data_IF_818611030810
#
_entry.id   IF_818611030810
#
_cell.length_a   1.000
_cell.length_b   1.000
_cell.length_c   1.000
_cell.angle_alpha   90.00
_cell.angle_beta   90.00
_cell.angle_gamma   90.00
#
_symmetry.space_group_name_H-M   'P 1'
#
loop_
_entity.id
_entity.type
_entity.pdbx_description
1 polymer ?
#
# COMPACT_ATOMS: atom_id res chain seq x y z
N UNK A 1 18.82 23.60 18.60
CA UNK A 1 19.36 22.42 18.81
C UNK A 1 19.15 21.55 17.28
N UNK A 2 20.65 21.43 16.96
CA UNK A 2 20.12 20.40 15.55
C UNK A 2 20.49 19.43 15.90
N UNK A 3 19.63 18.84 14.81
CA UNK A 3 19.58 17.05 15.26
C UNK A 3 19.77 16.41 13.74
N UNK A 4 20.44 15.47 13.32
CA UNK A 4 20.63 14.93 12.03
C UNK A 4 20.82 13.30 12.48
N UNK A 5 20.44 12.75 10.93
CA UNK A 5 20.55 11.19 11.37
C UNK A 5 20.79 10.33 9.98
N UNK A 6 20.83 9.51 10.13
CA UNK A 6 20.52 8.03 8.83
C UNK A 6 19.57 7.29 9.56
N UNK A 7 19.26 6.50 8.03
CA UNK A 7 18.36 5.16 8.61
C UNK A 7 18.41 4.40 7.22
N UNK A 8 18.82 2.91 7.27
CA UNK A 8 18.59 2.17 6.59
C UNK A 8 18.05 1.32 6.91
N UNK A 9 16.66 0.83 5.47
CA UNK A 9 16.16 -0.21 5.71
C UNK A 9 15.96 -0.98 4.45
N UNK A 10 16.08 -2.62 4.40
CA UNK A 10 16.25 -3.25 3.39
C UNK A 10 15.49 -5.01 3.85
N UNK A 11 14.68 -5.16 3.10
CA UNK A 11 14.00 -6.73 2.74
C UNK A 11 14.33 -7.32 1.72
N UNK A 12 14.17 -8.82 1.97
CA UNK A 12 14.24 -9.58 0.78
C UNK A 12 13.21 -10.60 1.24
N UNK A 13 12.09 -10.58 -0.15
CA UNK A 13 11.11 -11.11 -0.48
C UNK A 13 11.58 -12.41 -1.38
N UNK A 14 10.80 -13.25 -1.03
CA UNK A 14 10.29 -14.87 -1.73
C UNK A 14 8.55 -14.72 -1.46
N UNK A 15 8.48 -16.04 -2.85
CA UNK A 15 7.33 -16.55 -2.64
C UNK A 15 7.89 -17.90 -3.19
N UNK A 16 7.01 -18.58 -2.69
CA UNK A 16 7.16 -20.06 -3.26
C UNK A 16 5.60 -20.86 -3.26
N UNK A 17 5.15 -21.13 -4.50
CA UNK A 17 3.89 -22.07 -4.16
C UNK A 17 4.13 -22.92 -4.87
N UNK A 18 3.39 -24.56 -4.83
CA UNK A 18 3.39 -25.57 -5.34
C UNK A 18 2.05 -26.25 -4.89
N UNK A 19 1.67 -26.56 -6.29
CA UNK A 19 0.73 -27.36 -6.22
C UNK A 19 0.48 -29.04 -6.12
N UNK A 20 -0.22 -29.46 -5.06
CA UNK A 20 0.28 -31.25 -4.96
C UNK A 20 0.05 -31.99 -5.51
N UNK A 21 -0.74 -31.63 -7.34
CA UNK A 21 -0.93 -31.90 -8.27
C UNK A 21 0.70 -32.55 -8.84
N UNK A 22 1.49 -31.72 -8.98
CA UNK A 22 3.06 -32.38 -8.81
C UNK A 22 3.18 -33.53 -8.64
N UNK A 23 3.11 -33.78 -7.69
CA UNK A 23 3.17 -35.18 -7.17
C UNK A 23 3.10 -36.28 -8.19
N UNK A 24 1.71 -35.92 -9.07
CA UNK A 24 1.35 -37.09 -9.73
C UNK A 24 2.51 -37.30 -10.96
N UNK A 25 2.86 -36.54 -11.34
CA UNK A 25 3.75 -36.53 -12.46
C UNK A 25 5.13 -37.05 -11.94
N UNK A 26 5.57 -37.00 -10.60
CA UNK A 26 6.71 -37.51 -9.81
C UNK A 26 6.52 -39.26 -10.18
N UNK A 27 5.26 -40.01 -9.93
CA UNK A 27 5.33 -41.22 -9.91
C UNK A 27 6.16 -42.05 -11.11
N UNK A 28 6.29 -43.21 -11.04
CA UNK A 28 6.59 -44.03 -11.99
C UNK A 28 5.64 -43.84 -13.33
N UNK A 29 5.96 -44.58 -14.30
CA UNK A 29 5.50 -43.99 -15.52
C UNK A 29 4.47 -45.11 -15.96
N UNK A 30 4.09 -45.94 -15.51
CA UNK A 30 3.28 -47.56 -15.30
C UNK A 30 2.09 -46.78 -14.23
N UNK A 31 2.50 -46.26 -13.10
CA UNK A 31 1.58 -46.17 -12.11
C UNK A 31 0.60 -44.77 -13.08
N UNK A 32 1.87 -43.99 -13.02
CA UNK A 32 1.09 -42.10 -13.77
C UNK A 32 0.14 -42.79 -14.43
N UNK A 33 0.37 -43.25 -15.96
CA UNK A 33 -0.47 -43.53 -16.71
C UNK A 33 -2.02 -44.48 -16.41
N UNK A 34 -1.54 -45.51 -15.72
CA UNK A 34 -2.82 -46.34 -15.65
C UNK A 34 -3.88 -45.15 -14.20
N UNK A 35 -3.53 -44.15 -13.47
CA UNK A 35 -3.61 -44.09 -12.36
C UNK A 35 -4.79 -42.50 -13.08
N UNK A 36 -3.48 -42.18 -13.69
CA UNK A 36 -4.12 -40.08 -13.98
C UNK A 36 -3.82 -40.36 -15.54
N UNK A 37 -3.62 -40.96 -16.35
CA UNK A 37 -3.39 -41.20 -17.67
C UNK A 37 -2.80 -39.85 -18.49
N UNK A 38 -1.24 -40.23 -17.89
CA UNK A 38 -0.44 -39.22 -18.52
C UNK A 38 0.89 -39.56 -17.96
N UNK A 39 1.85 -38.92 -18.78
CA UNK A 39 3.51 -40.02 -18.63
C UNK A 39 3.62 -39.63 -17.02
N UNK A 40 4.65 -40.59 -16.28
CA UNK A 40 5.38 -40.13 -14.97
C UNK A 40 6.87 -40.07 -15.51
N UNK A 41 7.40 -39.09 -14.74
CA UNK A 41 9.06 -38.78 -14.78
C UNK A 41 9.51 -39.16 -13.34
N UNK A 42 8.75 -40.42 -12.65
CA UNK A 42 9.93 -41.43 -11.57
C UNK A 42 10.69 -40.56 -10.60
N UNK A 43 10.56 -39.35 -10.56
CA UNK A 43 11.09 -38.20 -9.76
C UNK A 43 10.43 -36.99 -9.63
N UNK A 44 10.68 -35.99 -8.91
CA UNK A 44 10.25 -34.39 -8.92
C UNK A 44 11.26 -33.99 -9.99
N UNK A 45 12.68 -34.64 -9.51
CA UNK A 45 14.32 -34.17 -10.60
C UNK A 45 14.20 -34.70 -12.25
N UNK A 46 13.10 -35.55 -12.42
CA UNK A 46 13.00 -36.00 -13.45
C UNK A 46 11.55 -35.39 -14.20
N UNK A 47 10.59 -34.45 -13.63
CA UNK A 47 9.62 -33.49 -14.39
C UNK A 47 10.69 -32.26 -15.18
N UNK A 48 10.18 -32.01 -16.49
CA UNK A 48 10.46 -30.69 -16.90
C UNK A 48 10.11 -29.79 -17.18
N UNK A 49 10.62 -28.66 -17.51
CA UNK A 49 10.56 -27.60 -16.51
C UNK A 49 8.67 -26.94 -17.53
N UNK A 50 8.79 -27.33 -18.54
CA UNK A 50 7.54 -27.29 -19.47
C UNK A 50 6.52 -27.62 -18.61
N UNK A 51 6.39 -28.97 -17.46
CA UNK A 51 5.19 -29.35 -17.14
C UNK A 51 5.08 -28.82 -15.31
N UNK A 52 6.29 -28.36 -15.22
CA UNK A 52 6.38 -27.64 -13.63
C UNK A 52 5.48 -26.53 -14.02
N UNK A 53 6.05 -25.93 -14.75
CA UNK A 53 5.39 -24.77 -14.54
C UNK A 53 4.19 -24.11 -14.08
N UNK A 54 3.39 -25.09 -14.39
CA UNK A 54 1.27 -25.29 -14.37
C UNK A 54 1.25 -25.45 -12.74
N UNK A 55 2.43 -25.89 -11.90
CA UNK A 55 1.91 -26.41 -10.60
C UNK A 55 3.09 -25.62 -9.37
N UNK A 56 4.10 -25.15 -10.38
CA UNK A 56 5.16 -24.87 -9.24
C UNK A 56 5.15 -23.22 -9.70
N UNK A 57 5.26 -21.82 -8.84
CA UNK A 57 5.28 -20.78 -9.09
C UNK A 57 6.15 -20.15 -8.05
N UNK A 58 6.36 -18.60 -8.04
CA UNK A 58 6.61 -17.67 -7.66
C UNK A 58 8.13 -16.66 -8.21
N UNK A 59 8.67 -16.27 -7.00
CA UNK A 59 10.03 -15.56 -6.93
C UNK A 59 10.74 -15.75 -5.46
N UNK A 60 12.31 -15.68 -6.00
CA UNK A 60 13.43 -15.89 -5.11
C UNK A 60 13.61 -17.77 -4.76
N UNK A 61 12.46 -18.64 -5.36
CA UNK A 61 12.79 -19.71 -5.30
C UNK A 61 13.18 -20.40 -6.86
N UNK A 62 13.93 -21.79 -6.99
CA UNK A 62 13.90 -22.26 -8.47
C UNK A 62 12.91 -23.26 -8.04
N UNK A 63 12.60 -24.51 -9.23
CA UNK A 63 11.74 -25.37 -8.91
C UNK A 63 11.66 -26.24 -7.84
N UNK A 64 12.69 -26.44 -7.40
CA UNK A 64 13.20 -27.87 -6.45
C UNK A 64 12.65 -27.06 -4.90
N UNK A 65 12.49 -25.83 -5.00
CA UNK A 65 12.31 -24.81 -3.89
C UNK A 65 13.89 -24.39 -3.07
N UNK A 66 14.91 -24.38 -3.98
CA UNK A 66 15.94 -23.92 -3.30
C UNK A 66 16.06 -22.46 -3.57
N UNK A 67 16.68 -21.79 -3.00
CA UNK A 67 16.37 -20.11 -2.97
C UNK A 67 17.53 -20.20 -4.26
N UNK A 68 17.27 -19.01 -5.17
CA UNK A 68 17.70 -18.32 -6.19
C UNK A 68 17.49 -16.56 -5.69
N UNK A 69 18.89 -15.87 -6.36
CA UNK A 69 18.37 -14.03 -6.12
C UNK A 69 18.78 -13.80 -7.37
N UNK A 70 18.79 -14.77 -8.26
CA UNK A 70 19.05 -14.06 -9.90
C UNK A 70 17.90 -14.81 -10.38
N UNK A 71 16.73 -14.45 -11.36
CA UNK A 71 16.23 -14.68 -12.43
C UNK A 71 16.74 -16.43 -13.02
N UNK A 72 15.95 -17.46 -12.80
CA UNK A 72 16.74 -18.50 -13.52
C UNK A 72 15.83 -19.08 -14.54
N UNK A 73 16.34 -19.22 -15.84
CA UNK A 73 15.60 -19.12 -16.95
C UNK A 73 15.61 -21.00 -17.28
N UNK A 74 14.74 -21.62 -17.97
CA UNK A 74 14.55 -23.60 -18.29
C UNK A 74 13.96 -22.82 -19.52
N UNK A 75 15.23 -23.70 -20.58
CA UNK A 75 14.83 -24.23 -22.02
C UNK A 75 14.77 -25.25 -22.40
N UNK A 76 13.80 -25.66 -22.94
CA UNK A 76 13.76 -27.41 -23.20
C UNK A 76 12.61 -27.40 -24.39
N UNK A 77 13.08 -28.61 -24.47
CA UNK A 77 12.24 -29.18 -25.69
C UNK A 77 10.72 -29.72 -25.45
N UNK A 78 9.81 -29.43 -26.07
CA UNK A 78 8.38 -29.97 -25.95
C UNK A 78 7.78 -30.97 -26.77
N UNK A 79 8.00 -31.82 -26.45
CA UNK A 79 7.25 -33.51 -27.36
C UNK A 79 6.19 -33.21 -28.28
N UNK A 80 6.67 -32.46 -29.31
CA UNK A 80 5.23 -32.70 -30.43
C UNK A 80 5.68 -31.27 -30.88
N UNK A 81 6.20 -30.14 -30.49
CA UNK A 81 6.64 -28.77 -30.78
C UNK A 81 7.58 -28.46 -31.03
N UNK A 82 7.75 -27.30 -32.22
CA UNK A 82 8.53 -27.49 -33.27
C UNK A 82 10.15 -26.32 -31.94
N UNK A 83 9.50 -25.20 -31.69
CA UNK A 83 9.89 -24.33 -30.70
C UNK A 83 9.67 -25.01 -29.57
N UNK A 84 11.62 -23.93 -28.69
CA UNK A 84 11.51 -24.32 -27.57
C UNK A 84 10.83 -24.00 -26.41
N UNK A 85 10.85 -24.56 -25.47
CA UNK A 85 9.75 -23.86 -24.09
C UNK A 85 10.39 -23.00 -23.25
N UNK A 86 10.54 -21.86 -23.22
CA UNK A 86 11.58 -20.68 -22.24
C UNK A 86 10.61 -20.49 -21.12
N UNK A 87 11.02 -20.96 -20.03
CA UNK A 87 9.88 -20.45 -18.74
C UNK A 87 11.17 -19.52 -18.02
N UNK A 88 10.77 -19.09 -16.72
CA UNK A 88 11.30 -18.83 -15.99
C UNK A 88 10.66 -18.57 -14.21
N UNK A 89 11.74 -18.63 -13.34
CA UNK A 89 11.83 -17.91 -11.90
C UNK A 89 12.35 -16.86 -11.54
N UNK A 90 11.57 -15.62 -11.34
CA UNK A 90 12.70 -14.62 -10.76
C UNK A 90 12.94 -14.59 -9.38
N UNK A 91 14.25 -14.16 -9.27
CA UNK A 91 14.96 -14.09 -7.89
C UNK A 91 14.42 -13.24 -7.11
N UNK A 92 15.08 -13.51 -5.93
CA UNK A 92 14.47 -12.58 -4.59
C UNK A 92 14.11 -10.93 -5.00
N UNK A 93 12.95 -10.58 -4.46
CA UNK A 93 12.68 -8.71 -4.51
C UNK A 93 13.79 -8.24 -3.10
N UNK A 94 14.96 -7.51 -3.35
CA UNK A 94 15.33 -6.77 -2.75
C UNK A 94 14.95 -5.20 -2.37
N UNK A 95 14.12 -4.79 -2.33
CA UNK A 95 13.82 -3.53 -1.81
C UNK A 95 14.56 -2.86 -0.62
N UNK A 96 14.94 -1.51 -0.75
CA UNK A 96 15.67 -0.84 0.11
C UNK A 96 15.17 0.70 -0.23
N UNK A 97 15.48 1.06 1.51
CA UNK A 97 15.07 2.77 1.51
C UNK A 97 16.22 3.18 2.54
N UNK A 98 16.79 4.04 2.18
CA UNK A 98 18.10 4.96 2.50
C UNK A 98 17.48 6.38 2.90
N UNK A 99 17.58 6.86 4.34
CA UNK A 99 17.00 8.19 4.51
C UNK A 99 18.40 8.66 5.24
N UNK A 100 18.43 10.21 5.10
CA UNK A 100 19.43 11.08 5.53
C UNK A 100 17.87 12.31 6.10
N UNK A 101 18.38 12.98 7.36
CA UNK A 101 17.50 13.64 7.74
C UNK A 101 18.38 15.26 8.82
N UNK A 102 18.16 16.41 8.06
CA UNK A 102 18.80 17.52 9.14
C UNK A 102 17.68 18.06 9.56
N UNK A 103 17.01 18.56 11.14
CA UNK A 103 16.42 19.55 11.78
C UNK A 103 17.08 20.27 12.76
N UNK A 104 16.33 21.49 12.70
CA UNK A 104 16.99 22.57 13.96
C UNK A 104 15.72 22.59 14.39
N UNK A 105 15.77 23.24 15.84
CA UNK A 105 14.93 23.76 16.68
C UNK A 105 15.47 24.85 17.12
N UNK A 106 15.00 25.83 17.03
CA UNK A 106 15.41 27.40 17.11
C UNK A 106 13.82 28.27 18.18
N UNK A 107 14.45 28.05 19.65
CA UNK A 107 13.44 29.23 20.03
C UNK A 107 14.09 30.39 20.53
N UNK A 108 13.06 31.52 19.86
CA UNK A 108 13.26 33.20 20.52
C UNK A 108 12.31 33.09 21.68
N UNK A 109 12.92 34.34 22.35
CA UNK A 109 11.73 34.92 23.53
C UNK A 109 10.24 33.99 23.24
N UNK A 110 9.30 34.95 22.08
CA UNK A 110 8.05 34.47 21.70
C UNK A 110 7.80 33.73 20.64
N UNK A 111 8.71 33.14 20.05
CA UNK A 111 8.75 32.14 19.11
C UNK A 111 9.20 30.87 18.92
N UNK A 112 9.11 29.41 18.55
CA UNK A 112 9.63 28.43 18.73
C UNK A 112 9.44 27.76 17.00
N UNK A 113 10.74 27.84 16.11
CA UNK A 113 10.43 27.43 15.08
C UNK A 113 11.29 25.88 15.34
N UNK A 114 10.47 25.15 13.85
CA UNK A 114 11.41 23.57 13.83
C UNK A 114 11.50 23.72 12.11
N UNK A 115 12.77 23.53 11.70
CA UNK A 115 12.94 23.05 10.28
C UNK A 115 13.64 21.84 10.12
N UNK A 116 13.07 21.44 9.23
CA UNK A 116 13.93 19.77 8.91
C UNK A 116 14.02 19.50 7.58
N UNK A 117 15.30 18.64 7.07
CA UNK A 117 14.73 17.97 5.91
C UNK A 117 15.00 16.32 5.62
N UNK A 118 14.29 16.06 5.22
CA UNK A 118 15.00 14.85 4.86
C UNK A 118 14.92 14.23 3.19
N UNK A 119 15.73 13.74 2.97
CA UNK A 119 15.86 13.09 1.43
C UNK A 119 16.00 11.29 1.71
N UNK A 120 15.03 10.78 0.82
CA UNK A 120 15.18 9.25 1.23
C UNK A 120 15.49 8.89 -0.73
N UNK A 121 16.12 8.02 -0.19
CA UNK A 121 16.26 7.00 -1.32
C UNK A 121 15.27 5.52 -1.45
N UNK A 122 14.31 5.69 -2.19
CA UNK A 122 13.39 4.20 -2.11
C UNK A 122 13.52 3.63 -3.66
N UNK A 123 14.80 2.32 -3.45
CA UNK A 123 14.69 1.06 -4.74
C UNK A 123 13.64 0.79 -4.00
N UNK A 124 12.45 0.13 -5.09
CA UNK A 124 11.74 -0.93 -5.12
C UNK A 124 12.08 -2.24 -5.52
N UNK A 125 13.21 -2.45 -6.00
CA UNK A 125 14.01 -3.48 -7.03
C UNK A 125 12.95 -4.23 -7.56
N UNK A 126 12.78 -4.02 -8.75
CA UNK A 126 11.42 -3.93 -9.59
C UNK A 126 12.33 -3.77 -10.56
N UNK A 127 11.38 -4.45 -11.85
CA UNK A 127 11.67 -4.72 -13.35
C UNK A 127 10.20 -4.55 -14.08
N UNK A 128 10.17 -3.74 -14.96
CA UNK A 128 8.70 -3.13 -15.93
C UNK A 128 8.82 -3.07 -17.11
N UNK A 129 8.02 -2.96 -17.86
CA UNK A 129 8.23 -3.04 -18.78
C UNK A 129 8.00 -1.21 -19.31
N UNK A 130 8.48 -0.56 -20.11
CA UNK A 130 8.79 0.99 -20.15
C UNK A 130 6.99 1.53 -20.57
N UNK A 131 5.95 0.31 -21.12
CA UNK A 131 4.54 0.87 -21.08
C UNK A 131 3.56 -0.96 -21.03
N UNK A 132 2.66 -0.09 -20.80
CA UNK A 132 1.54 -1.40 -20.57
C UNK A 132 1.18 -2.19 -21.72
N UNK A 133 1.00 -1.34 -22.68
CA UNK A 133 0.96 -1.60 -24.47
C UNK A 133 1.78 -1.79 -25.13
N UNK A 134 3.21 -2.28 -25.09
CA UNK A 134 3.95 -3.24 -25.50
C UNK A 134 4.82 -3.90 -24.98
N UNK A 135 4.21 -5.42 -24.81
CA UNK A 135 4.94 -6.92 -24.38
C UNK A 135 5.19 -7.55 -25.33
N UNK A 136 5.90 -8.32 -24.97
CA UNK A 136 6.40 -9.48 -25.44
C UNK A 136 6.41 -10.53 -24.75
N UNK A 137 5.98 -11.88 -25.43
CA UNK A 137 6.46 -13.06 -24.91
C UNK A 137 6.61 -14.35 -26.02
N UNK A 138 7.18 -15.25 -24.87
CA UNK A 138 8.01 -16.33 -25.62
C UNK A 138 6.98 -17.22 -26.46
N UNK A 139 6.91 -18.15 -26.73
CA UNK A 139 6.00 -18.53 -28.22
C UNK A 139 5.62 -19.71 -27.50
N UNK A 140 6.31 -20.08 -27.03
CA UNK A 140 5.62 -21.38 -26.27
C UNK A 140 5.14 -21.45 -24.94
N UNK A 141 5.77 -20.94 -24.15
CA UNK A 141 5.23 -20.68 -22.47
C UNK A 141 4.18 -19.83 -22.42
N UNK A 142 4.13 -18.85 -23.48
CA UNK A 142 4.03 -17.69 -23.03
C UNK A 142 3.98 -16.57 -22.09
N UNK A 143 4.77 -16.78 -21.20
CA UNK A 143 5.74 -15.76 -20.07
C UNK A 143 6.05 -14.40 -21.27
N UNK A 144 5.83 -13.95 -20.15
CA UNK A 144 6.58 -12.57 -20.27
C UNK A 144 7.73 -12.58 -20.74
N UNK A 145 8.68 -11.77 -21.68
CA UNK A 145 9.69 -11.87 -22.37
C UNK A 145 10.10 -10.61 -21.16
N UNK A 146 10.97 -10.67 -20.48
CA UNK A 146 11.66 -10.29 -19.46
C UNK A 146 12.79 -9.04 -19.85
N UNK A 147 13.33 -9.49 -21.10
CA UNK A 147 14.51 -8.63 -21.51
C UNK A 147 14.17 -7.62 -22.23
N UNK A 148 12.81 -7.25 -21.99
CA UNK A 148 12.56 -5.83 -22.60
C UNK A 148 11.79 -5.47 -21.76
N UNK A 149 12.08 -5.75 -20.44
CA UNK A 149 12.15 -5.06 -19.07
C UNK A 149 13.39 -3.93 -18.65
N UNK A 150 13.16 -2.83 -18.16
CA UNK A 150 13.76 -2.21 -17.75
C UNK A 150 13.94 -1.89 -16.10
N UNK A 151 15.06 -1.68 -15.33
CA UNK A 151 15.04 -2.33 -13.96
C UNK A 151 14.40 -0.36 -13.12
N UNK A 152 13.62 -0.71 -12.30
CA UNK A 152 12.54 0.42 -12.11
C UNK A 152 13.73 1.51 -11.43
N UNK A 153 14.11 2.93 -11.80
CA UNK A 153 14.83 3.90 -10.97
C UNK A 153 14.43 3.70 -9.52
N UNK A 154 15.64 4.17 -8.73
CA UNK A 154 15.18 4.41 -7.26
C UNK A 154 14.55 5.97 -7.33
N UNK A 155 13.84 6.16 -6.75
CA UNK A 155 13.35 7.37 -6.37
C UNK A 155 13.82 8.09 -5.10
N UNK A 156 14.40 9.27 -5.69
CA UNK A 156 14.98 10.52 -4.74
C UNK A 156 13.88 11.52 -4.55
N UNK A 157 13.62 11.33 -3.30
CA UNK A 157 11.98 12.09 -2.30
C UNK A 157 12.97 13.04 -1.28
N UNK A 158 12.72 14.23 -1.66
CA UNK A 158 12.40 15.36 -1.12
C UNK A 158 11.39 15.80 0.26
N UNK A 159 11.36 15.94 1.18
CA UNK A 159 10.53 15.91 2.18
C UNK A 159 10.88 16.96 3.38
N UNK A 160 10.35 18.35 3.14
CA UNK A 160 10.60 19.01 3.98
C UNK A 160 10.13 19.30 5.12
N UNK A 161 10.15 19.83 6.61
CA UNK A 161 9.34 19.67 7.74
C UNK A 161 9.41 21.37 8.50
N UNK A 162 8.35 22.07 8.17
CA UNK A 162 8.19 23.22 9.14
C UNK A 162 7.02 23.05 10.15
N UNK A 163 7.39 23.35 11.22
CA UNK A 163 6.59 23.77 12.12
C UNK A 163 6.98 25.08 13.05
N UNK A 164 5.86 26.36 13.23
CA UNK A 164 6.22 27.38 13.82
C UNK A 164 4.78 27.45 15.04
N UNK A 165 5.63 27.92 16.25
CA UNK A 165 4.49 27.85 17.28
C UNK A 165 5.15 29.12 18.01
N UNK A 166 4.19 29.80 18.88
CA UNK A 166 4.67 31.22 19.80
C UNK A 166 3.62 31.13 20.82
N UNK A 167 3.57 31.87 22.09
CA UNK A 167 2.34 32.31 23.16
C UNK A 167 1.90 32.97 22.48
N UNK A 168 0.69 33.35 22.19
CA UNK A 168 -0.02 34.51 21.66
C UNK A 168 -0.41 35.88 23.01
N UNK A 169 -0.71 34.50 23.94
CA UNK A 169 -1.00 34.94 25.64
C UNK A 169 -0.08 33.93 26.69
N UNK A 170 -0.15 34.53 27.39
CA UNK A 170 0.24 33.62 29.21
C UNK A 170 -0.78 32.32 28.91
N UNK A 171 -1.78 32.39 28.44
CA UNK A 171 -2.45 31.28 28.32
C UNK A 171 -3.22 30.77 27.01
N UNK A 172 -2.37 31.48 25.83
CA UNK A 172 -2.59 30.65 24.71
C UNK A 172 -1.55 30.45 23.96
N UNK A 173 -1.20 29.19 22.99
CA UNK A 173 -0.04 28.96 22.25
C UNK A 173 -1.14 28.62 20.86
N UNK A 174 -0.28 29.05 19.97
CA UNK A 174 -0.50 29.24 18.64
C UNK A 174 0.17 28.22 18.01
N UNK A 175 0.05 27.37 17.04
CA UNK A 175 0.72 26.58 16.11
C UNK A 175 0.74 26.06 15.00
N UNK A 176 1.40 26.38 13.75
CA UNK A 176 1.30 25.69 12.69
C UNK A 176 2.37 24.43 12.29
N UNK A 177 1.96 23.77 11.09
CA UNK A 177 2.57 22.91 10.56
C UNK A 177 2.33 22.52 9.25
N UNK A 178 3.70 22.50 8.30
CA UNK A 178 3.72 21.97 6.92
C UNK A 178 4.69 20.61 7.04
N UNK A 179 4.14 19.99 6.11
CA UNK A 179 4.96 18.25 6.02
C UNK A 179 5.06 18.08 4.63
N UNK A 180 6.00 17.38 3.97
CA UNK A 180 5.88 16.52 2.84
C UNK A 180 6.48 14.94 3.28
N UNK A 181 5.49 14.05 2.92
CA UNK A 181 6.27 12.58 2.83
C UNK A 181 6.06 11.71 1.65
N UNK A 182 6.98 10.62 1.83
CA UNK A 182 6.67 10.00 0.67
C UNK A 182 6.87 8.06 0.96
N UNK A 183 6.04 7.83 0.28
CA UNK A 183 5.78 6.14 0.87
C UNK A 183 6.06 5.41 -0.41
N UNK A 184 6.84 3.92 -0.97
CA UNK A 184 6.73 3.25 -1.77
C UNK A 184 5.13 2.72 -1.49
N UNK A 185 4.58 2.23 -2.44
CA UNK A 185 3.34 1.35 -2.92
C UNK A 185 3.92 0.54 -1.98
N UNK A 186 2.41 -0.34 -1.24
CA UNK A 186 2.46 -2.04 -1.32
C UNK A 186 3.50 -2.76 -2.24
N UNK A 187 4.22 -3.36 -1.66
CA UNK A 187 5.10 -4.30 -2.18
C UNK A 187 3.97 -5.21 -2.62
N UNK A 188 3.60 -6.03 -2.24
CA UNK A 188 2.44 -6.55 -3.01
C UNK A 188 1.53 -5.92 -4.48
N UNK A 189 1.80 -4.80 -4.73
CA UNK A 189 1.18 -4.44 -5.64
C UNK A 189 2.25 -4.27 -6.78
N UNK A 190 2.97 -4.40 -6.76
CA UNK A 190 4.58 -4.93 -7.33
C UNK A 190 4.95 -5.82 -7.83
N UNK A 191 4.96 -6.33 -6.62
CA UNK A 191 5.35 -8.33 -6.81
C UNK A 191 4.32 -9.16 -7.01
N UNK A 192 4.51 -9.82 -8.61
CA UNK A 192 3.64 -11.01 -9.28
C UNK A 192 5.00 -11.66 -9.95
N UNK A 193 3.99 -12.87 -10.34
CA UNK A 193 5.57 -14.30 -10.36
C UNK A 193 5.02 -13.74 -12.26
N UNK A 194 6.09 -14.70 -12.87
CA UNK A 194 5.86 -15.03 -13.83
C UNK A 194 4.71 -15.30 -14.82
N UNK A 195 4.21 -16.33 -14.14
CA UNK A 195 2.67 -16.90 -14.37
C UNK A 195 1.42 -15.83 -13.97
N UNK A 196 1.61 -14.88 -12.87
CA UNK A 196 0.66 -13.86 -12.54
C UNK A 196 0.55 -12.95 -14.61
N UNK A 197 1.48 -12.31 -14.38
CA UNK A 197 2.06 -11.63 -15.91
C UNK A 197 1.13 -12.69 -16.94
N UNK A 198 1.76 -13.98 -17.09
CA UNK A 198 1.20 -14.61 -17.99
C UNK A 198 -0.03 -14.69 -18.35
N UNK A 199 -1.08 -14.90 -17.34
CA UNK A 199 -2.05 -15.49 -17.00
C UNK A 199 -3.31 -14.30 -17.02
N UNK A 200 -2.59 -13.10 -17.01
CA UNK A 200 -3.56 -11.26 -17.00
C UNK A 200 -2.87 -10.66 -18.04
N UNK A 201 -1.84 -10.61 -18.39
CA UNK A 201 -1.43 -10.08 -19.81
C UNK A 201 -1.61 -10.85 -21.23
N UNK A 202 -0.95 -11.60 -21.55
CA UNK A 202 -0.85 -12.90 -22.84
C UNK A 202 -2.33 -13.74 -22.44
N UNK A 203 -2.59 -14.23 -21.79
CA UNK A 203 -4.15 -15.09 -21.73
C UNK A 203 -5.39 -13.69 -22.43
N UNK A 204 -5.64 -12.66 -21.25
CA UNK A 204 -6.43 -11.76 -20.97
C UNK A 204 -7.67 -12.03 -20.82
N UNK A 205 -9.00 -10.92 -20.99
CA UNK A 205 -10.23 -11.32 -20.66
C UNK A 205 -11.04 -11.95 -19.95
N UNK A 206 -10.36 -12.45 -18.66
CA UNK A 206 -10.59 -12.47 -17.75
C UNK A 206 -10.98 -11.76 -16.51
N UNK A 207 -11.90 -11.51 -15.58
CA UNK A 207 -12.14 -10.60 -14.59
C UNK A 207 -11.76 -11.17 -13.52
N UNK A 208 -9.77 -10.04 -13.63
CA UNK A 208 -9.24 -10.17 -12.12
C UNK A 208 -9.56 -9.34 -11.01
N UNK A 209 -9.88 -9.53 -9.79
CA UNK A 209 -9.98 -8.85 -8.62
C UNK A 209 -8.99 -8.10 -8.35
N UNK A 210 -7.69 -8.50 -8.33
CA UNK A 210 -6.42 -8.24 -8.16
C UNK A 210 -5.21 -7.90 -9.48
N UNK A 211 -5.30 -7.09 -10.16
CA UNK A 211 -4.84 -6.66 -11.37
C UNK A 211 -3.19 -6.59 -11.19
N UNK A 212 -2.38 -6.94 -12.15
CA UNK A 212 -0.89 -6.51 -11.84
C UNK A 212 -0.84 -5.38 -12.34
N UNK A 213 0.36 -5.43 -11.32
CA UNK A 213 1.16 -4.05 -10.86
C UNK A 213 2.62 -3.59 -11.73
N UNK A 214 3.35 -3.02 -12.16
CA UNK A 214 4.35 -2.68 -12.59
C UNK A 214 4.99 -1.33 -12.75
N UNK A 215 6.38 -0.58 -11.92
CA UNK A 215 6.77 0.56 -12.18
C UNK A 215 5.92 1.84 -11.63
N UNK A 216 5.39 1.49 -10.53
CA UNK A 216 4.52 1.86 -9.51
C UNK A 216 5.74 3.22 -8.87
N UNK A 217 5.17 4.28 -8.57
CA UNK A 217 5.74 5.42 -8.20
C UNK A 217 5.75 5.49 -6.52
N UNK A 218 6.02 6.17 -5.78
CA UNK A 218 6.02 5.97 -4.08
C UNK A 218 4.60 7.57 -4.33
N UNK A 219 3.71 6.64 -3.26
CA UNK A 219 2.95 7.88 -2.52
C UNK A 219 3.21 8.91 -2.05
N UNK A 220 2.87 10.25 -2.35
CA UNK A 220 3.58 11.35 -1.75
C UNK A 220 2.53 12.00 -1.34
N UNK A 221 2.31 12.58 -0.02
CA UNK A 221 1.48 13.23 1.03
C UNK A 221 2.18 14.44 1.14
N UNK A 222 1.16 15.41 1.28
CA UNK A 222 1.43 16.87 1.85
C UNK A 222 0.26 17.50 2.88
N UNK A 223 0.91 18.09 3.98
CA UNK A 223 0.06 17.97 5.30
C UNK A 223 0.37 19.34 5.51
N UNK A 224 -0.66 20.04 6.20
CA UNK A 224 -0.83 21.32 6.72
C UNK A 224 -1.56 21.05 8.25
N UNK A 225 -1.15 22.16 9.09
CA UNK A 225 -1.69 22.31 10.31
C UNK A 225 -1.89 23.28 10.65
N UNK A 226 -2.50 23.71 11.36
CA UNK A 226 -3.23 25.10 12.14
C UNK A 226 -3.65 24.92 13.26
N UNK A 227 -3.29 25.45 14.42
CA UNK A 227 -3.76 25.13 15.76
C UNK A 227 -3.79 26.21 16.91
N UNK A 228 -4.48 25.98 17.95
CA UNK A 228 -4.27 26.94 19.01
C UNK A 228 -4.45 25.58 20.32
N UNK A 229 -3.67 26.02 21.21
CA UNK A 229 -4.24 25.37 22.90
C UNK A 229 -4.39 26.70 24.14
N UNK A 230 -5.46 26.89 24.51
CA UNK A 230 -5.92 27.60 25.09
C UNK A 230 -6.02 27.45 26.77
N UNK A 231 -5.30 27.73 28.06
CA UNK A 231 -5.96 27.55 29.43
C UNK A 231 -7.06 28.05 29.03
N UNK A 232 -8.28 27.53 29.41
CA UNK A 232 -9.67 28.70 30.16
C UNK A 232 -9.96 28.24 31.51
N UNK A 233 -9.09 27.70 32.37
CA UNK A 233 -9.34 27.56 33.62
C UNK A 233 -7.94 27.03 34.36
N UNK A 234 -7.64 27.31 35.51
CA UNK A 234 -6.38 26.69 35.88
C UNK A 234 -5.82 24.67 35.96
N UNK A 235 -6.76 24.49 35.85
CA UNK A 235 -7.22 23.02 35.44
C UNK A 235 -7.52 22.59 34.46
N UNK A 236 -8.09 23.08 33.74
CA UNK A 236 -8.65 22.90 32.14
C UNK A 236 -8.17 23.52 30.98
N UNK A 237 -8.03 22.76 29.83
CA UNK A 237 -7.05 23.29 28.73
C UNK A 237 -8.17 23.02 27.68
N UNK A 238 -8.25 23.52 26.62
CA UNK A 238 -8.99 23.39 24.73
C UNK A 238 -7.49 23.50 23.86
N UNK A 239 -7.38 22.15 23.32
CA UNK A 239 -6.76 22.60 21.80
C UNK A 239 -8.01 21.96 20.96
N UNK A 240 -7.67 22.86 19.71
CA UNK A 240 -8.48 23.31 18.51
C UNK A 240 -7.42 23.28 17.16
N UNK A 241 -7.56 21.81 16.43
CA UNK A 241 -6.60 22.28 15.38
C UNK A 241 -7.40 21.70 14.39
N UNK A 242 -6.99 22.77 13.20
CA UNK A 242 -7.62 22.48 11.82
C UNK A 242 -6.64 21.16 11.04
N UNK A 243 -6.95 20.55 10.05
CA UNK A 243 -5.80 20.15 9.35
C UNK A 243 -6.38 19.69 8.11
N UNK A 244 -5.41 19.54 7.29
CA UNK A 244 -5.22 19.38 5.66
C UNK A 244 -4.05 18.50 4.83
N UNK A 245 -4.76 17.14 4.75
CA UNK A 245 -4.17 16.61 4.20
C UNK A 245 -4.04 15.48 2.80
N UNK A 246 -3.36 16.07 1.99
CA UNK A 246 -3.56 15.60 0.41
C UNK A 246 -1.95 14.79 -0.04
N UNK A 247 -2.76 13.20 -0.25
CA UNK A 247 -2.10 12.37 -1.16
C UNK A 247 -2.04 11.79 -2.42
N UNK A 248 -1.31 12.23 -3.23
CA UNK A 248 -0.95 11.89 -4.50
C UNK A 248 -0.14 10.59 -4.84
N UNK A 249 -0.74 10.33 -6.49
CA UNK A 249 -0.26 8.87 -6.35
C UNK A 249 -0.55 7.87 -6.05
N UNK A 250 -1.76 7.59 -5.47
CA UNK A 250 -2.78 6.75 -4.96
C UNK A 250 -2.90 5.40 -6.29
N UNK A 251 -2.72 4.52 -5.79
CA UNK A 251 -2.63 3.43 -6.67
C UNK A 251 -4.55 2.89 -7.49
N UNK A 252 -4.69 2.85 -8.32
CA UNK A 252 -5.80 2.61 -9.78
C UNK A 252 -5.85 1.65 -10.52
N UNK A 253 -6.71 0.73 -10.41
CA UNK A 253 -7.11 -0.35 -11.87
C UNK A 253 -7.29 0.51 -13.24
N UNK A 254 -6.87 0.23 -14.15
CA UNK A 254 -7.19 0.74 -15.45
C UNK A 254 -6.16 -0.37 -16.08
N UNK A 255 -7.34 -0.26 -17.59
CA UNK A 255 -7.57 -1.22 -18.34
C UNK A 255 -6.82 -1.05 -20.25
N UNK A 256 -5.73 -1.19 -20.64
CA UNK A 256 -5.68 -1.79 -21.79
C UNK A 256 -6.61 -1.75 -22.80
N UNK A 257 -7.03 -1.00 -23.85
CA UNK A 257 -7.98 -0.99 -24.54
C UNK A 257 -7.72 -1.71 -25.52
N UNK A 258 -9.01 -2.31 -26.44
CA UNK A 258 -8.45 -2.50 -27.86
C UNK A 258 -8.08 -1.87 -28.70
N UNK A 259 -6.99 -1.95 -29.51
CA UNK A 259 -6.48 -0.72 -30.22
C UNK A 259 -4.93 -0.08 -29.75
N UNK A 260 -4.79 -0.72 -28.61
CA UNK A 260 -4.04 0.39 -27.86
C UNK A 260 -2.45 0.03 -28.12
N UNK A 261 -2.64 -2.03 -28.65
CA UNK A 261 -1.75 -2.51 -28.65
C UNK A 261 0.07 -1.93 -29.66
N UNK A 262 0.66 -2.17 -29.09
CA UNK A 262 2.35 -1.95 -29.66
C UNK A 262 2.97 -3.11 -29.66
N UNK A 263 2.70 -4.48 -28.95
CA UNK A 263 3.52 -5.47 -28.60
C UNK A 263 2.75 -6.77 -29.22
N UNK A 264 2.91 -8.09 -28.75
CA UNK A 264 2.80 -9.31 -28.81
C UNK A 264 1.19 -9.15 -28.16
N UNK A 265 0.59 -8.64 -27.71
CA UNK A 265 -0.54 -8.93 -27.05
C UNK A 265 -1.86 -9.37 -27.75
N UNK A 266 -2.35 -10.37 -27.28
CA UNK A 266 -3.52 -10.86 -27.76
C UNK A 266 -4.97 -10.64 -27.41
N UNK A 267 -4.46 -9.43 -26.32
CA UNK A 267 -6.53 -8.90 -26.03
C UNK A 267 -5.85 -7.79 -24.63
N UNK A 268 -7.32 -7.28 -24.45
CA UNK A 268 -7.21 -6.79 -23.44
C UNK A 268 -6.61 -6.96 -21.83
N UNK A 269 -6.54 -6.43 -20.93
CA UNK A 269 -6.08 -6.58 -19.57
C UNK A 269 -6.04 -5.53 -19.01
N UNK A 270 -6.45 -5.86 -17.31
CA UNK A 270 -6.34 -4.70 -16.47
C UNK A 270 -5.04 -4.68 -15.52
N UNK A 271 -4.63 -3.18 -15.38
CA UNK A 271 -3.33 -3.37 -14.57
C UNK A 271 -3.37 -2.20 -13.70
N UNK A 272 -2.62 -2.45 -12.73
CA UNK A 272 -2.47 -1.01 -11.67
C UNK A 272 -1.84 -0.06 -12.23
N UNK A 273 -1.87 1.53 -12.53
CA UNK A 273 -1.13 2.30 -12.31
C UNK A 273 -1.18 3.84 -11.05
N UNK A 274 -0.19 4.32 -10.57
CA UNK A 274 -0.48 5.68 -10.00
C UNK A 274 -1.32 6.47 -11.05
N UNK A 275 -2.20 7.42 -10.47
CA UNK A 275 -3.11 8.04 -11.21
C UNK A 275 -4.48 8.67 -9.95
N UNK A 276 -4.46 7.90 -9.30
CA UNK A 276 -5.44 8.19 -7.79
C UNK A 276 -4.97 9.63 -6.63
N UNK A 277 -5.66 10.42 -6.44
CA UNK A 277 -5.47 10.96 -5.42
C UNK A 277 -6.65 11.41 -4.23
N UNK A 278 -6.43 11.56 -2.76
CA UNK A 278 -7.08 11.78 -1.84
C UNK A 278 -6.67 13.29 -0.61
N UNK A 279 -7.75 13.61 -0.77
CA UNK A 279 -7.66 14.86 0.29
C UNK A 279 -8.68 14.53 1.44
N UNK A 280 -8.06 14.75 2.53
CA UNK A 280 -8.49 14.87 3.92
C UNK A 280 -8.25 16.12 4.71
N UNK A 281 -9.92 16.91 4.76
CA UNK A 281 -9.12 17.90 5.74
C UNK A 281 -10.50 18.20 7.11
N UNK A 282 -9.94 18.08 8.16
CA UNK A 282 -11.44 18.63 9.46
C UNK A 282 -10.66 19.77 10.40
N UNK A 283 -11.20 19.19 11.41
CA UNK A 283 -11.08 19.84 12.84
C UNK A 283 -11.46 18.69 13.83
N UNK A 284 -10.03 19.14 14.58
CA UNK A 284 -9.65 18.29 15.66
C UNK A 284 -9.94 19.03 17.33
N UNK A 285 -10.88 18.51 18.53
CA UNK A 285 -11.09 19.43 19.32
C UNK A 285 -10.34 18.48 20.52
N UNK A 286 -9.76 19.06 21.63
CA UNK A 286 -9.30 18.55 22.64
C UNK A 286 -9.60 19.39 23.81
N UNK A 287 -10.14 18.50 24.86
CA UNK A 287 -10.60 18.85 25.94
C UNK A 287 -10.13 18.58 27.47
N UNK A 288 -9.07 18.80 27.88
CA UNK A 288 -8.50 18.29 29.15
C UNK A 288 -9.12 18.96 30.17
N UNK A 289 -9.78 18.27 31.27
CA UNK A 289 -9.73 18.94 32.86
C UNK A 289 -8.75 17.94 33.25
N UNK A 290 -7.52 18.39 34.22
CA UNK A 290 -7.18 18.30 35.09
C UNK A 290 -8.21 17.38 36.45
N UNK A 291 -7.73 17.07 37.77
CA UNK A 291 -8.47 16.13 38.22
C UNK A 291 -8.68 17.34 39.74
N UNK A 292 -10.20 17.92 39.67
CA UNK A 292 -10.74 18.40 40.32
C UNK A 292 -11.86 18.18 41.37
N UNK A 293 -12.40 18.37 42.44
CA UNK A 293 -12.82 17.61 43.58
C UNK A 293 -13.34 16.30 42.76
N UNK A 294 -12.22 15.65 42.45
CA UNK A 294 -12.30 14.26 42.37
C UNK A 294 -12.49 14.08 40.62
N UNK A 295 -12.92 14.91 40.01
CA UNK A 295 -13.56 14.91 38.75
C UNK A 295 -12.10 14.84 38.11
N UNK A 296 -12.33 13.74 37.01
CA UNK A 296 -10.22 14.50 35.76
C UNK A 296 -11.31 13.94 34.45
N UNK A 297 -11.35 14.72 33.35
CA UNK A 297 -12.26 14.72 31.77
C UNK A 297 -10.92 14.62 30.98
N UNK A 298 -10.82 13.71 29.98
CA UNK A 298 -10.22 13.80 28.81
C UNK A 298 -11.08 13.94 27.38
N UNK A 299 -11.62 14.73 26.64
CA UNK A 299 -11.94 14.11 25.23
C UNK A 299 -11.37 14.82 24.21
N UNK A 300 -11.40 13.93 23.56
CA UNK A 300 -11.07 13.89 21.83
C UNK A 300 -12.30 13.74 20.99
N UNK A 301 -12.14 14.61 19.81
CA UNK A 301 -13.70 14.60 18.84
C UNK A 301 -12.76 15.16 17.33
N UNK A 302 -12.71 14.66 16.53
CA UNK A 302 -12.86 14.72 15.42
C UNK A 302 -13.55 14.60 14.29
N UNK A 303 -13.79 16.05 14.09
CA UNK A 303 -14.67 16.52 12.50
C UNK A 303 -13.95 16.33 11.26
N UNK A 304 -14.25 15.31 10.53
CA UNK A 304 -13.31 15.38 9.07
C UNK A 304 -14.27 15.10 7.54
N UNK A 305 -13.52 15.27 6.86
CA UNK A 305 -13.87 14.84 5.33
C UNK A 305 -12.77 14.01 4.51
N UNK A 306 -12.80 13.31 3.81
CA UNK A 306 -11.85 12.44 3.09
C UNK A 306 -13.13 12.06 1.93
N UNK A 307 -11.96 12.56 0.42
CA UNK A 307 -12.69 12.68 -0.79
C UNK A 307 -11.59 12.38 -1.54
N UNK A 308 -11.77 11.62 -2.80
CA UNK A 308 -10.56 11.41 -3.80
C UNK A 308 -11.38 10.71 -5.49
N UNK A 309 -10.65 10.24 -5.98
CA UNK A 309 -11.09 9.91 -7.19
C UNK A 309 -11.74 8.61 -7.02
N UNK A 310 -11.15 7.64 -5.88
CA UNK A 310 -11.02 5.88 -5.80
C UNK A 310 -10.55 5.82 -4.18
N UNK A 311 -11.51 4.61 -3.35
CA UNK A 311 -11.19 4.19 -2.39
C UNK A 311 -10.33 2.97 -2.21
N UNK A 312 -9.42 2.58 -3.12
CA UNK A 312 -8.48 1.43 -2.90
C UNK A 312 -7.98 1.04 -4.91
N UNK A 313 -7.27 0.24 -4.56
CA UNK A 313 -6.38 0.02 -5.60
C UNK A 313 -7.62 -0.68 -6.93
N UNK A 314 -8.48 -1.55 -6.43
CA UNK A 314 -9.38 -2.38 -7.28
C UNK A 314 -10.38 -1.36 -7.67
N UNK A 315 -10.53 0.10 -7.48
CA UNK A 315 -11.16 1.30 -7.84
C UNK A 315 -11.41 0.85 -9.05
N UNK A 316 -12.60 1.30 -10.03
CA UNK A 316 -13.34 1.35 -10.85
C UNK A 316 -13.21 0.01 -11.52
N UNK A 317 -12.38 -0.58 -11.36
CA UNK A 317 -11.97 -2.38 -12.36
C UNK A 317 -13.34 -3.07 -12.78
N UNK A 318 -14.58 -2.98 -12.16
CA UNK A 318 -16.14 -3.09 -12.61
C UNK A 318 -16.43 -2.31 -13.67
N UNK A 319 -15.97 -0.60 -13.70
CA UNK A 319 -16.33 -0.18 -15.03
C UNK A 319 -15.66 -0.04 -16.37
N UNK A 320 -14.41 -0.04 -15.89
CA UNK A 320 -12.96 -0.18 -16.95
C UNK A 320 -13.64 -1.94 -17.44
N UNK A 321 -14.09 -2.82 -16.63
CA UNK A 321 -13.77 -4.38 -17.59
C UNK A 321 -15.34 -4.14 -18.74
N UNK A 322 -16.66 -3.18 -18.25
CA UNK A 322 -17.61 -2.70 -18.84
C UNK A 322 -17.78 -1.46 -19.81
N UNK A 323 -16.44 -1.32 -20.02
CA UNK A 323 -15.98 -0.31 -20.92
C UNK A 323 -16.58 1.33 -20.77
N UNK A 324 -17.02 1.21 -19.28
CA UNK A 324 -17.68 2.54 -18.80
C UNK A 324 -16.48 3.07 -18.35
N UNK A 325 -16.97 4.77 -18.25
CA UNK A 325 -16.12 5.66 -17.61
C UNK A 325 -16.14 5.64 -16.68
N UNK A 326 -14.40 5.65 -15.73
CA UNK A 326 -14.67 6.14 -14.21
C UNK A 326 -15.10 7.48 -14.05
N UNK A 327 -15.44 7.33 -12.61
CA UNK A 327 -15.80 8.54 -11.78
C UNK A 327 -14.44 9.33 -12.10
N UNK A 328 -14.69 10.62 -13.03
CA UNK A 328 -13.77 11.67 -13.12
C UNK A 328 -14.13 12.44 -11.68
N UNK A 329 -14.89 12.59 -11.28
CA UNK A 329 -15.64 13.42 -10.25
C UNK A 329 -14.92 12.96 -8.78
N UNK A 330 -14.86 13.85 -8.03
CA UNK A 330 -14.24 13.66 -6.44
C UNK A 330 -15.52 13.35 -5.76
N UNK A 331 -15.37 11.85 -4.72
CA UNK A 331 -16.15 11.59 -3.68
C UNK A 331 -15.91 11.14 -2.55
N UNK A 332 -16.28 11.27 -1.45
CA UNK A 332 -15.84 10.38 -0.30
C UNK A 332 -15.62 9.12 -0.07
N UNK A 333 -14.21 9.01 -0.20
CA UNK A 333 -13.56 7.52 -0.02
C UNK A 333 -14.41 6.72 1.29
N UNK A 334 -13.97 5.48 1.40
CA UNK A 334 -14.57 4.66 2.02
C UNK A 334 -14.16 4.82 3.67
N UNK A 335 -12.88 5.30 3.58
CA UNK A 335 -11.85 5.79 4.61
C UNK A 335 -12.75 6.82 5.42
N UNK A 336 -13.61 7.40 4.39
CA UNK A 336 -14.26 8.55 5.23
C UNK A 336 -14.94 8.25 6.74
N UNK A 337 -14.78 9.07 7.69
CA UNK A 337 -15.53 9.33 8.77
C UNK A 337 -14.93 10.30 9.32
N UNK A 338 -17.26 11.12 9.52
CA UNK A 338 -16.83 12.09 9.53
C UNK A 338 -17.09 13.03 11.17
N UNK A 339 -17.22 11.90 11.84
CA UNK A 339 -17.13 12.00 13.60
C UNK A 339 -16.85 11.15 13.88
N UNK A 340 -15.36 11.10 14.79
CA UNK A 340 -15.05 10.05 15.52
C UNK A 340 -14.60 10.88 17.12
N UNK A 341 -14.78 9.91 17.87
CA UNK A 341 -13.97 10.73 19.53
C UNK A 341 -14.31 9.70 20.56
N UNK A 342 -13.51 10.07 21.32
CA UNK A 342 -13.56 9.68 22.84
C UNK A 342 -13.71 10.45 23.80
N UNK A 343 -13.87 10.14 24.92
CA UNK A 343 -14.63 10.75 25.99
C UNK A 343 -13.97 10.06 27.59
N UNK A 344 -13.03 10.25 28.14
CA UNK A 344 -12.37 9.36 29.53
C UNK A 344 -13.31 10.16 30.47
N UNK A 345 -13.93 9.73 31.77
CA UNK A 345 -14.05 10.06 32.81
C UNK A 345 -13.52 9.30 34.21
N UNK A 346 -12.82 10.08 34.87
CA UNK A 346 -12.25 9.52 35.91
C UNK A 346 -12.77 10.32 36.40
N UNK A 347 -13.71 9.45 38.29
CA UNK A 347 -14.18 9.71 39.33
C UNK A 347 -13.02 9.49 40.30
N UNK A 348 -12.51 10.42 41.45
CA UNK A 348 -11.89 9.61 42.41
C UNK A 348 -12.59 10.06 43.59
N UNK A 349 -13.23 9.87 44.24
CA UNK A 349 -14.04 9.76 45.44
C UNK A 349 -12.48 10.25 46.82
N UNK A 350 -12.93 12.09 47.30
CA UNK A 350 -12.34 12.86 48.21
C UNK A 350 -13.02 12.72 48.74
N UNK A 351 -13.25 12.27 50.44
CA UNK A 351 -13.86 11.78 51.22
C UNK A 351 -13.10 11.86 52.83
N UNK A 352 -13.31 12.05 53.88
CA UNK A 352 -12.52 12.08 54.90
C UNK A 352 -12.82 10.74 55.75
N UNK A 353 -13.33 10.23 55.16
CA UNK A 353 -13.50 8.59 55.52
C UNK A 353 -12.50 7.66 54.76
N UNK A 354 -11.74 7.09 56.27
CA UNK A 354 -9.81 6.31 55.36
C UNK A 354 -10.50 5.23 54.59
N UNK A 355 -11.88 4.97 54.84
CA UNK A 355 -11.87 3.46 53.66
C UNK A 355 -12.46 3.49 52.25
N UNK A 356 -13.13 4.94 52.54
CA UNK A 356 -13.63 5.51 51.02
C UNK A 356 -13.09 6.12 50.06
N UNK A 357 -12.21 7.09 50.67
CA UNK A 357 -10.94 8.31 50.03
C UNK A 357 -10.52 7.30 49.06
N UNK A 358 -10.43 7.94 48.11
CA UNK A 358 -9.15 7.44 46.86
C UNK A 358 -9.90 6.25 45.97
N UNK A 359 -11.58 5.98 46.56
CA UNK A 359 -11.90 5.05 46.07
C UNK A 359 -12.49 5.48 44.43
N UNK A 360 -11.98 4.96 43.25
CA UNK A 360 -11.71 5.66 41.51
C UNK A 360 -13.46 4.67 41.28
N UNK A 361 -13.66 5.22 40.33
CA UNK A 361 -14.27 4.88 38.66
C UNK A 361 -13.90 5.66 37.66
N UNK A 362 -13.91 4.63 36.60
CA UNK A 362 -13.22 4.99 35.49
C UNK A 362 -14.04 4.46 34.04
N UNK A 363 -14.58 5.33 33.30
CA UNK A 363 -15.51 5.64 31.93
C UNK A 363 -15.14 6.12 30.80
N UNK A 364 -14.98 5.29 29.96
CA UNK A 364 -14.02 4.92 28.81
C UNK A 364 -15.35 5.51 27.77
N UNK A 365 -16.00 6.37 26.72
CA UNK A 365 -17.02 6.55 25.45
C UNK A 365 -16.55 6.46 24.54
N UNK A 366 -16.91 5.94 23.50
CA UNK A 366 -16.18 6.29 22.03
C UNK A 366 -17.00 6.13 20.99
N UNK A 367 -17.15 6.88 19.85
CA UNK A 367 -18.41 7.20 19.17
C UNK A 367 -17.57 7.49 17.96
N UNK A 368 -18.52 6.80 17.24
CA UNK A 368 -18.10 6.93 15.13
C UNK A 368 -19.28 7.29 14.62
N UNK A 369 -19.01 7.87 13.52
CA UNK A 369 -20.16 7.96 12.60
C UNK A 369 -20.11 7.21 11.66
N UNK A 370 -21.34 6.60 10.36
CA UNK A 370 -21.39 6.20 9.56
C UNK A 370 -19.76 6.31 8.55
N UNK A 371 -19.52 5.56 7.91
CA UNK A 371 -18.46 5.26 6.48
C UNK A 371 -19.50 5.90 5.43
N UNK A 372 -19.01 6.75 4.69
CA UNK A 372 -19.73 7.07 3.14
C UNK A 372 -19.91 6.27 3.26
N UNK A 373 -21.33 6.02 2.41
CA UNK A 373 -22.22 4.92 1.38
C UNK A 373 -22.46 6.10 0.08
N UNK A 374 -21.71 5.23 -0.93
CA UNK A 374 -22.55 5.60 -2.68
C UNK A 374 -23.31 4.95 -2.59
N UNK A 375 -24.53 5.05 -3.00
CA UNK A 375 -26.19 4.30 -3.38
C UNK A 375 -25.46 4.21 -4.90
N UNK A 376 -25.33 3.47 -5.17
CA UNK A 376 -25.57 2.73 -6.86
C UNK A 376 -26.49 2.17 -7.18
N UNK A 377 -28.03 2.82 -7.69
CA UNK A 377 -29.08 2.44 -7.78
C UNK A 377 -29.13 1.85 -8.89
N UNK A 378 -29.58 0.58 -9.64
CA UNK A 378 -29.66 -0.08 -10.65
C UNK A 378 -31.01 -0.88 -10.87
N UNK A 379 -31.94 -0.33 -11.75
CA UNK A 379 -33.11 -0.63 -12.26
C UNK A 379 -32.49 -2.08 -12.69
N UNK A 380 -33.28 -3.26 -11.80
CA UNK A 380 -33.20 -4.90 -12.56
C UNK A 380 -33.93 -5.23 -13.50
N UNK A 381 -32.83 -4.97 -15.03
CA UNK A 381 -33.66 -5.30 -15.86
C UNK A 381 -34.25 -6.47 -16.68
#
# INVERSE_FOLDING_TARGET
DIKAGVDYNQHTMRNYYANPSVMKYALDSETALNKYGHNGYGSFAGIPAWELRYYIDGYGYDFSGAEIDDRKFYTEAVPGITNLDTTYLDGAKTPSEVGFYIQDKMEYDDIIVNVGIRVDQLNPSETAPASANELYFFDVSKYVDPTTWTEVETYTEIQPRIGISFPFTDRTNVYGYYGRFSQLVDLNSMYYTAMDYRQQMNTGGYFYTSPVGFGLEPVRTTQYEIGFKQQIADNAALKVTGFYKNQKGLIQADRLKSGEFAGDLEGTYNYVRNGDFATTKGLELSLMLRRYNGLAVNMNYTMSQAEGTGSGRASYLAALDRDSEPPLMVNPVDFNQTHSGAINFDYRLVSDNYFLNGLGSNMLFTFNSGHAFTYVWRPVG
#
